data_IF_303176747805
#
_entry.id   IF_303176747805
#
_cell.length_a   1.000
_cell.length_b   1.000
_cell.length_c   1.000
_cell.angle_alpha   90.00
_cell.angle_beta   90.00
_cell.angle_gamma   90.00
#
_symmetry.space_group_name_H-M   'P 1'
#
loop_
_entity.id
_entity.type
_entity.pdbx_description
1 polymer ?
#
# COMPACT_ATOMS: atom_id res chain seq x y z
N UNK A 1 8.45 4.65 21.02
CA UNK A 1 8.02 3.87 20.34
C UNK A 1 8.08 2.51 20.41
N UNK A 2 6.96 1.61 21.24
CA UNK A 2 7.58 0.00 21.14
C UNK A 2 8.01 -1.08 20.13
N UNK A 3 8.96 -1.61 20.99
CA UNK A 3 9.49 -2.69 19.84
C UNK A 3 8.49 -3.36 18.83
N UNK A 4 7.40 -3.61 18.93
CA UNK A 4 6.53 -4.00 17.80
C UNK A 4 6.25 -3.35 17.00
N UNK A 5 5.77 -2.06 17.75
CA UNK A 5 5.52 -0.74 16.13
C UNK A 5 6.97 -0.42 15.31
N UNK A 6 8.05 -0.18 16.31
CA UNK A 6 9.43 -0.56 15.17
C UNK A 6 9.07 -1.21 14.05
N UNK A 7 9.30 -2.93 14.42
CA UNK A 7 9.06 -3.80 13.62
C UNK A 7 8.00 -3.68 12.31
N UNK A 8 6.74 -3.02 13.01
CA UNK A 8 5.97 -3.16 11.65
C UNK A 8 6.31 -1.80 11.04
N UNK A 9 7.05 -0.78 11.22
CA UNK A 9 7.58 0.81 10.64
C UNK A 9 8.54 -0.08 9.77
N UNK A 10 9.44 -1.04 10.32
CA UNK A 10 10.68 -1.96 9.36
C UNK A 10 9.77 -1.87 8.10
N UNK A 11 8.72 -3.40 8.20
CA UNK A 11 8.01 -3.89 7.49
C UNK A 11 7.52 -2.52 6.14
N UNK A 12 7.02 -1.51 6.79
CA UNK A 12 6.32 -0.62 5.81
C UNK A 12 7.67 0.09 4.83
N UNK A 13 8.89 0.76 5.42
CA UNK A 13 10.08 0.66 4.81
C UNK A 13 10.68 0.41 3.71
N UNK A 14 11.07 -1.25 4.17
CA UNK A 14 11.23 -1.87 3.05
C UNK A 14 10.04 -2.58 1.90
N UNK A 15 8.66 -2.68 2.19
CA UNK A 15 8.11 -3.00 1.18
C UNK A 15 7.83 -1.62 0.47
N UNK A 16 8.12 -0.17 0.61
CA UNK A 16 8.59 1.25 0.11
C UNK A 16 9.43 1.36 -0.83
N UNK A 17 10.97 0.78 -0.35
CA UNK A 17 11.86 0.41 -1.19
C UNK A 17 11.61 -0.27 -2.23
N UNK A 18 11.37 -1.52 -2.11
CA UNK A 18 10.92 -2.73 -2.99
C UNK A 18 10.02 -1.91 -4.36
N UNK A 19 8.72 -1.49 -3.61
CA UNK A 19 7.69 -0.68 -4.76
C UNK A 19 7.95 0.37 -5.23
N UNK A 20 8.61 1.38 -4.88
CA UNK A 20 9.40 2.55 -5.37
C UNK A 20 10.22 1.97 -6.55
N UNK A 21 11.30 1.06 -6.38
CA UNK A 21 12.49 0.65 -7.68
C UNK A 21 11.33 -0.09 -8.29
N UNK A 22 10.18 -1.12 -8.35
CA UNK A 22 9.30 -1.40 -9.48
C UNK A 22 8.75 -0.10 -9.93
N UNK A 23 7.99 0.60 -9.72
CA UNK A 23 7.33 1.96 -10.54
C UNK A 23 8.41 2.46 -11.13
N UNK A 24 9.41 2.68 -10.63
CA UNK A 24 10.74 3.55 -11.45
C UNK A 24 11.03 2.55 -12.66
N UNK A 25 11.21 1.44 -12.29
CA UNK A 25 11.76 0.28 -13.47
C UNK A 25 10.74 0.22 -14.45
N UNK A 26 9.76 0.27 -14.05
CA UNK A 26 8.29 -0.38 -15.34
C UNK A 26 7.84 0.81 -16.18
N UNK A 27 7.91 1.13 -17.48
CA UNK A 27 7.61 2.29 -18.34
C UNK A 27 5.92 2.66 -17.63
N UNK A 28 5.48 4.05 -17.62
CA UNK A 28 4.08 3.73 -17.31
C UNK A 28 3.18 3.48 -18.08
N UNK A 29 3.10 3.63 -19.57
CA UNK A 29 2.60 2.60 -20.32
C UNK A 29 2.50 1.46 -20.71
N UNK A 30 3.11 0.63 -19.50
CA UNK A 30 3.64 -1.10 -19.49
C UNK A 30 2.29 -1.09 -17.85
N UNK A 31 2.13 -0.01 -17.40
CA UNK A 31 1.52 0.01 -16.11
C UNK A 31 0.01 -0.90 -16.22
N UNK A 32 -0.68 -1.06 -17.18
CA UNK A 32 -1.94 -1.83 -17.22
C UNK A 32 -1.63 -2.91 -17.98
N UNK A 33 -0.12 -3.79 -18.49
CA UNK A 33 -0.10 -5.31 -18.37
C UNK A 33 -0.03 -6.10 -17.61
N UNK A 34 -0.73 -7.07 -17.80
CA UNK A 34 -0.97 -8.51 -16.65
C UNK A 34 -0.46 -9.33 -17.31
N UNK A 35 -0.34 -10.89 -16.40
CA UNK A 35 0.01 -11.57 -17.10
C UNK A 35 -1.08 -12.57 -17.99
N UNK A 36 -2.23 -12.64 -16.91
CA UNK A 36 -3.95 -13.16 -17.33
C UNK A 36 -5.48 -12.24 -17.29
N UNK A 37 -5.85 -12.08 -17.39
CA UNK A 37 -7.11 -11.58 -17.52
C UNK A 37 -7.68 -10.95 -16.03
N UNK A 38 -7.63 -11.98 -14.92
CA UNK A 38 -7.90 -12.13 -13.79
C UNK A 38 -6.94 -11.60 -12.75
N UNK A 39 -5.72 -11.33 -13.45
CA UNK A 39 -5.18 -10.69 -12.60
C UNK A 39 -4.81 -8.99 -12.26
N UNK A 40 -4.21 -8.37 -11.32
CA UNK A 40 -4.40 -7.49 -11.28
C UNK A 40 -2.88 -6.81 -12.06
N UNK A 41 -3.15 -5.26 -12.65
CA UNK A 41 -2.14 -4.39 -13.21
C UNK A 41 -1.36 -3.75 -12.45
N UNK A 42 0.28 -3.08 -12.72
CA UNK A 42 0.83 -2.42 -11.38
C UNK A 42 -0.41 -1.29 -11.30
N UNK A 43 -0.71 -0.13 -12.08
CA UNK A 43 -1.96 0.60 -12.04
C UNK A 43 -2.48 0.40 -10.46
N UNK A 44 -3.61 -0.69 -10.80
CA UNK A 44 -4.38 -1.18 -9.78
C UNK A 44 -3.66 -1.12 -8.22
N UNK A 45 -2.63 -2.18 -8.25
CA UNK A 45 -1.68 -2.39 -7.20
C UNK A 45 -1.28 -1.06 -6.14
N UNK A 46 -0.31 -0.83 -7.00
CA UNK A 46 0.28 0.72 -6.70
C UNK A 46 -1.08 2.05 -5.58
N UNK A 47 -2.14 2.24 -6.62
CA UNK A 47 -3.38 2.95 -6.46
C UNK A 47 -3.10 2.35 -5.19
N UNK A 48 -3.81 0.81 -5.08
CA UNK A 48 -4.52 -0.14 -4.01
C UNK A 48 -3.25 0.27 -2.30
N UNK A 49 -2.46 -0.15 -2.71
CA UNK A 49 -1.05 -0.13 -1.35
C UNK A 49 -1.47 1.38 -1.34
N UNK A 50 -1.56 2.41 -1.75
CA UNK A 50 -1.97 3.62 -1.39
C UNK A 50 -2.81 4.14 -0.39
N UNK A 51 -3.97 3.81 -0.88
CA UNK A 51 -5.11 3.61 -0.14
C UNK A 51 -5.04 2.82 1.01
N UNK A 52 -3.99 2.11 1.27
CA UNK A 52 -4.39 1.35 2.20
C UNK A 52 -3.11 1.90 3.42
N UNK A 53 -2.42 2.67 3.00
CA UNK A 53 -1.48 3.32 4.04
C UNK A 53 -2.70 4.62 4.46
N UNK A 54 -3.04 4.96 3.54
CA UNK A 54 -4.06 5.97 3.75
C UNK A 54 -5.13 5.47 5.08
N UNK A 55 -5.69 4.49 4.76
CA UNK A 55 -6.43 3.74 5.95
C UNK A 55 -5.59 3.64 7.29
N UNK A 56 -4.23 3.48 7.51
CA UNK A 56 -3.41 3.27 8.63
C UNK A 56 -3.16 4.75 8.94
N UNK A 57 -3.08 5.97 8.32
CA UNK A 57 -3.07 7.22 8.58
C UNK A 57 -4.54 7.59 9.21
N UNK A 58 -5.36 7.28 8.45
CA UNK A 58 -6.82 7.74 9.61
C UNK A 58 -7.21 6.89 10.63
N UNK A 59 -6.32 5.93 10.97
CA UNK A 59 -6.15 4.95 12.14
C UNK A 59 -5.52 6.22 13.66
N UNK A 60 -4.52 6.25 12.63
CA UNK A 60 -3.45 7.50 13.20
C UNK A 60 -4.03 8.74 13.83
N UNK A 61 -5.00 9.19 13.49
CA UNK A 61 -5.67 10.55 13.41
C UNK A 61 -4.90 11.59 12.44
N UNK A 62 -4.38 10.98 11.62
CA UNK A 62 -3.56 11.82 10.27
C UNK A 62 -4.39 11.55 8.97
N UNK A 63 -4.87 11.82 8.37
CA UNK A 63 -5.96 11.05 7.08
C UNK A 63 -5.41 12.04 6.30
N UNK A 64 -5.26 11.01 5.17
CA UNK A 64 -4.92 11.72 3.84
C UNK A 64 -6.17 11.35 2.45
N UNK A 65 -6.20 11.70 1.67
CA UNK A 65 -7.74 11.21 0.98
C UNK A 65 -7.30 12.01 -0.50
N UNK A 66 -7.86 10.89 -1.64
CA UNK A 66 -7.28 11.31 -2.92
C UNK A 66 -9.07 10.86 -3.26
N UNK A 67 -9.28 11.69 -4.69
CA UNK A 67 -10.56 11.71 -5.15
C UNK A 67 -11.34 10.17 -5.70
N UNK A 68 -9.93 10.09 -6.18
CA UNK A 68 -9.70 8.30 -7.25
C UNK A 68 -9.52 7.10 -6.23
N UNK A 69 -9.69 7.47 -4.68
CA UNK A 69 -9.67 6.26 -3.47
C UNK A 69 -10.58 5.10 -4.29
N UNK A 70 -11.58 5.50 -4.47
CA UNK A 70 -12.81 4.56 -4.94
C UNK A 70 -12.55 3.40 -6.37
N UNK A 71 -11.89 3.40 -6.79
CA UNK A 71 -11.69 2.91 -7.82
C UNK A 71 -10.33 1.69 -7.27
N UNK A 72 -9.49 2.04 -6.38
CA UNK A 72 -9.31 1.24 -5.49
C UNK A 72 -9.06 0.64 -4.81
N UNK A 73 -10.35 0.51 -4.29
CA UNK A 73 -11.34 -0.17 -3.17
C UNK A 73 -10.93 -1.50 -2.95
N UNK A 74 -11.12 -2.41 -1.82
CA UNK A 74 -10.77 -3.70 -1.99
C UNK A 74 -12.52 -4.15 -2.19
N UNK A 75 -12.82 -5.28 -3.43
CA UNK A 75 -13.66 -5.67 -4.29
C UNK A 75 -13.99 -4.99 -5.24
N UNK A 76 -13.40 -3.33 -5.54
CA UNK A 76 -13.92 -2.71 -6.90
C UNK A 76 -13.05 -3.58 -8.51
N UNK A 77 -14.51 -3.64 -9.09
CA UNK A 77 -14.10 -4.25 -10.40
C UNK A 77 -13.14 -3.41 -11.47
N UNK A 78 -11.67 -3.37 -11.78
CA UNK A 78 -11.28 -2.93 -12.57
C UNK A 78 -11.70 -2.26 -13.57
N UNK A 79 -11.55 -0.69 -13.38
CA UNK A 79 -12.06 -0.02 -14.05
C UNK A 79 -11.20 -0.23 -16.02
N UNK A 80 -11.58 0.54 -16.99
CA UNK A 80 -10.88 1.11 -18.16
C UNK A 80 -10.17 2.47 -17.46
N UNK A 81 -8.82 1.71 -18.63
CA UNK A 81 -7.42 2.25 -18.18
C UNK A 81 -7.60 4.07 -18.54
N UNK A 82 -8.29 4.38 -18.83
CA UNK A 82 -8.77 6.13 -18.81
C UNK A 82 -9.73 6.93 -18.16
N UNK A 83 -9.89 5.90 -16.81
CA UNK A 83 -10.61 5.81 -16.13
C UNK A 83 -9.75 6.32 -14.49
N UNK A 84 -8.87 5.49 -14.85
CA UNK A 84 -7.52 5.71 -13.41
C UNK A 84 -7.05 7.27 -13.61
N UNK A 85 -5.89 7.25 -12.47
CA UNK A 85 -4.99 8.82 -12.33
C UNK A 85 -3.36 8.17 -13.74
N UNK A 86 -3.10 9.09 -13.53
CA UNK A 86 -1.95 9.10 -14.38
C UNK A 86 -0.87 8.56 -13.36
N UNK A 87 -0.09 7.51 -13.95
CA UNK A 87 1.22 6.96 -13.02
C UNK A 87 1.83 8.06 -12.04
N UNK A 88 2.26 9.00 -12.26
CA UNK A 88 2.81 9.82 -12.17
C UNK A 88 2.09 10.87 -10.97
N UNK A 89 0.66 10.51 -10.87
CA UNK A 89 -0.19 11.04 -9.90
C UNK A 89 0.01 9.79 -8.54
N UNK A 90 -0.43 8.70 -9.04
CA UNK A 90 -0.37 7.32 -8.27
C UNK A 90 1.28 7.19 -7.29
N UNK A 91 2.59 8.05 -8.12
CA UNK A 91 3.58 7.90 -7.07
C UNK A 91 4.04 9.07 -6.57
N UNK A 92 3.33 10.23 -6.75
CA UNK A 92 3.38 11.96 -5.94
C UNK A 92 2.45 11.13 -4.50
N UNK A 93 1.02 10.70 -4.82
CA UNK A 93 0.64 10.10 -3.52
C UNK A 93 1.15 9.20 -2.81
N UNK A 94 2.36 8.23 -3.72
CA UNK A 94 2.45 7.80 -2.71
C UNK A 94 4.24 7.87 -2.04
N UNK A 95 4.70 8.90 -2.37
CA UNK A 95 5.42 9.70 -1.50
C UNK A 95 4.77 10.41 -0.69
N UNK A 96 3.58 11.12 -0.42
CA UNK A 96 2.93 12.01 0.32
C UNK A 96 2.51 11.14 1.49
N UNK A 97 2.01 10.01 1.07
CA UNK A 97 1.19 8.64 1.86
C UNK A 97 2.47 8.49 3.30
N UNK A 98 3.67 7.68 2.32
CA UNK A 98 4.73 7.39 3.06
C UNK A 98 5.53 8.31 4.19
N UNK A 99 5.71 9.66 3.64
CA UNK A 99 6.13 11.16 4.21
C UNK A 99 4.80 11.34 5.79
N UNK A 100 4.17 10.76 5.28
CA UNK A 100 3.30 10.81 6.49
C UNK A 100 3.27 9.45 7.59
N UNK A 101 3.47 8.90 7.06
CA UNK A 101 3.50 7.26 7.69
C UNK A 101 4.48 7.29 8.48
N UNK A 102 5.21 7.31 8.24
CA UNK A 102 6.72 6.98 9.12
C UNK A 102 6.37 8.27 10.68
N UNK A 103 6.14 9.13 10.53
CA UNK A 103 5.92 9.99 11.68
C UNK A 103 4.87 9.64 12.54
N UNK A 104 3.80 9.20 11.81
CA UNK A 104 2.67 9.09 12.13
C UNK A 104 2.56 7.89 13.47
N UNK A 105 3.40 6.39 12.70
CA UNK A 105 3.71 5.25 13.39
C UNK A 105 4.68 6.12 14.29
N UNK A 106 6.00 6.16 14.21
CA UNK A 106 6.65 6.62 15.81
C UNK A 106 6.06 7.28 16.66
N UNK A 107 5.40 8.45 16.22
CA UNK A 107 4.47 9.18 17.02
C UNK A 107 2.99 8.73 17.88
N UNK A 108 2.78 7.49 17.71
CA UNK A 108 1.21 6.63 17.91
C UNK A 108 1.27 6.63 19.36
N UNK A 109 0.08 7.01 19.91
CA UNK A 109 -0.24 7.06 21.09
C UNK A 109 -0.29 5.47 21.63
N UNK A 110 0.27 4.79 22.91
CA UNK A 110 -0.22 3.66 23.09
C UNK A 110 -1.92 3.35 23.31
N UNK A 111 -2.21 4.58 23.88
CA UNK A 111 -4.03 4.43 24.33
C UNK A 111 -4.83 4.23 22.53
N UNK A 112 -4.35 4.20 21.41
CA UNK A 112 -4.96 4.52 20.33
C UNK A 112 -4.41 2.94 19.69
N UNK A 113 -3.46 2.65 19.67
CA UNK A 113 -2.83 1.72 19.42
C UNK A 113 -3.98 0.28 19.62
N UNK A 114 -4.27 0.75 21.05
CA UNK A 114 -5.01 -0.79 21.85
C UNK A 114 -6.60 -0.24 21.64
N UNK A 115 -7.22 0.52 21.17
CA UNK A 115 -8.62 0.62 20.78
C UNK A 115 -8.85 -0.78 20.11
N UNK A 116 -10.16 -1.40 20.28
CA UNK A 116 -10.88 -1.83 19.76
C UNK A 116 -11.24 -1.66 18.12
N UNK A 117 -11.20 -2.39 17.36
CA UNK A 117 -11.86 -2.38 15.93
C UNK A 117 -12.49 -3.18 16.03
N UNK A 118 -13.71 -2.33 14.92
CA UNK A 118 -14.76 -3.32 14.66
C UNK A 118 -14.82 -4.58 14.02
N UNK A 119 -15.60 -5.84 14.67
CA UNK A 119 -15.49 -7.11 14.46
C UNK A 119 -14.96 -7.49 13.44
N UNK A 120 -15.57 -6.59 11.71
CA UNK A 120 -14.80 -6.97 10.58
C UNK A 120 -13.91 -6.17 9.46
N UNK A 121 -13.17 -5.80 10.95
CA UNK A 121 -11.78 -5.08 10.40
C UNK A 121 -10.95 -5.87 10.82
N UNK A 122 -10.21 -6.20 9.35
CA UNK A 122 -9.08 -7.16 9.66
C UNK A 122 -7.89 -6.41 10.96
N UNK A 123 -7.59 -7.42 11.56
CA UNK A 123 -6.62 -7.29 12.39
C UNK A 123 -6.08 -8.76 12.99
N UNK A 124 -5.13 -8.81 13.80
CA UNK A 124 -4.07 -9.59 14.27
C UNK A 124 -4.38 -9.97 15.75
N UNK A 125 -5.35 -8.87 16.61
CA UNK A 125 -5.65 -9.04 17.78
C UNK A 125 -7.44 -8.21 18.18
N UNK A 126 -7.89 -8.19 16.90
CA UNK A 126 -9.01 -7.08 17.17
C UNK A 126 -8.75 -5.65 17.49
N UNK A 127 -7.49 -4.77 17.86
CA UNK A 127 -7.14 -3.61 17.98
C UNK A 127 -6.40 -2.88 17.19
N UNK A 128 -6.33 -1.87 16.76
CA UNK A 128 -5.78 -0.71 15.78
C UNK A 128 -4.37 -0.82 15.76
N UNK A 129 -3.97 -1.41 16.57
CA UNK A 129 -1.93 -1.89 16.36
C UNK A 129 -2.46 -3.22 15.78
N UNK A 130 -3.36 -3.94 15.80
CA UNK A 130 -3.24 -5.44 14.93
C UNK A 130 -3.36 -5.02 13.67
N UNK A 131 -4.16 -3.80 13.52
CA UNK A 131 -5.03 -3.63 12.01
C UNK A 131 -3.57 -3.10 11.33
N UNK A 132 -3.00 -2.24 11.68
CA UNK A 132 -2.13 -1.72 11.42
C UNK A 132 -0.75 -2.81 10.76
N UNK A 133 -0.66 -3.41 11.86
CA UNK A 133 0.03 -4.80 11.82
C UNK A 133 -0.42 -5.49 10.13
N UNK A 134 -1.51 -6.11 10.61
CA UNK A 134 -2.27 -6.72 9.12
C UNK A 134 -2.32 -5.96 7.92
N UNK A 135 -2.50 -4.28 7.69
CA UNK A 135 -1.92 -3.61 6.63
C UNK A 135 -0.54 -4.00 6.00
N UNK A 136 -0.12 -3.57 6.60
CA UNK A 136 1.44 -3.72 6.41
C UNK A 136 2.08 -5.45 6.08
N UNK A 137 1.44 -6.84 6.39
CA UNK A 137 1.30 -7.86 6.20
C UNK A 137 0.48 -7.93 4.62
N UNK A 138 -0.34 -7.04 4.75
CA UNK A 138 -1.03 -7.07 3.35
C UNK A 138 -0.38 -5.97 2.41
N UNK A 139 0.52 -4.73 2.54
CA UNK A 139 1.29 -4.57 1.66
C UNK A 139 2.53 -5.66 1.15
N UNK A 140 3.19 -6.00 1.83
CA UNK A 140 3.88 -7.35 1.73
C UNK A 140 3.25 -7.96 0.81
N UNK A 141 2.09 -8.69 0.57
CA UNK A 141 1.52 -9.55 -0.36
C UNK A 141 1.49 -8.49 -1.92
N UNK A 142 1.01 -7.50 -1.65
CA UNK A 142 1.17 -6.28 -3.06
C UNK A 142 2.53 -6.74 -3.50
N UNK A 143 3.30 -6.37 -2.32
CA UNK A 143 4.68 -5.57 -3.64
C UNK A 143 5.06 -7.38 -4.08
N UNK A 144 5.02 -8.50 -3.24
CA UNK A 144 5.53 -9.49 -4.09
C UNK A 144 4.76 -10.03 -5.63
N UNK A 145 3.23 -9.24 -5.53
CA UNK A 145 2.72 -9.30 -6.57
C UNK A 145 3.41 -8.41 -8.14
N UNK A 146 3.76 -7.00 -7.07
CA UNK A 146 4.76 -5.80 -8.05
C UNK A 146 6.01 -6.97 -8.23
N UNK A 147 6.62 -7.30 -7.73
CA UNK A 147 7.81 -8.10 -7.78
C UNK A 147 7.52 -8.78 -8.90
N UNK A 148 6.74 -9.53 -9.57
CA UNK A 148 6.20 -10.36 -9.98
C UNK A 148 6.16 -10.17 -11.18
N UNK A 149 5.39 -9.42 -11.74
CA UNK A 149 5.06 -8.20 -13.00
C UNK A 149 6.17 -7.72 -13.19
N UNK A 150 6.92 -6.72 -12.71
CA UNK A 150 8.04 -6.77 -13.36
C UNK A 150 9.08 -7.49 -13.68
N UNK A 151 9.53 -8.85 -13.17
CA UNK A 151 10.33 -9.95 -13.77
C UNK A 151 9.39 -10.15 -15.14
N UNK A 152 7.76 -10.59 -15.14
CA UNK A 152 7.09 -11.22 -16.36
C UNK A 152 7.49 -9.88 -17.37
N UNK A 153 7.63 -8.47 -16.80
CA UNK A 153 7.92 -7.65 -18.07
C UNK A 153 9.08 -7.42 -18.69
N UNK A 154 9.66 -8.57 -18.13
CA UNK A 154 11.09 -8.45 -19.07
C UNK A 154 12.45 -7.13 -17.79
N UNK A 155 12.00 -6.54 -16.78
CA UNK A 155 12.25 -5.34 -15.94
C UNK A 155 13.83 -6.21 -14.67
N UNK A 156 13.83 -7.65 -14.77
CA UNK A 156 14.51 -7.76 -13.62
C UNK A 156 14.47 -8.57 -12.15
N UNK A 157 15.40 -8.30 -11.82
CA UNK A 157 14.56 -8.96 -10.11
C UNK A 157 14.71 -7.96 -9.61
N UNK A 158 13.77 -7.76 -8.46
CA UNK A 158 13.88 -6.62 -7.08
C UNK A 158 14.62 -6.98 -6.03
N UNK A 159 14.48 -8.33 -5.30
CA UNK A 159 14.57 -8.91 -4.46
C UNK A 159 15.11 -10.09 -4.57
N UNK A 160 16.48 -10.87 -4.31
CA UNK A 160 17.57 -11.43 -4.72
C UNK A 160 19.29 -11.39 -4.84
#
# INVERSE_FOLDING_TARGET
MSEDLSIITGMFKANAGILEKAMQAIPAEQWFAKPAEGSNHLMWIAGHVVVHRAKVLKMLGSPWSAPWESLFARGAQQAAPEQYPEAAEIQRAWSEVSAKLYPSLSNAPAEVLDKAVPEKTPSFNGKVGGSIAFLGFHETYHVGQITYLKKWLGHGQTVG
#
